data_IF_089360269332
#
_entry.id   IF_089360269332
#
_cell.length_a   1.000
_cell.length_b   1.000
_cell.length_c   1.000
_cell.angle_alpha   90.00
_cell.angle_beta   90.00
_cell.angle_gamma   90.00
#
_symmetry.space_group_name_H-M   'P 1'
#
loop_
_entity.id
_entity.type
_entity.pdbx_description
1 polymer ?
#
# COMPACT_ATOMS: atom_id res chain seq x y z
N UNK A 1 -18.32 -3.43 -13.71
CA UNK A 1 -17.84 -4.06 -14.71
C UNK A 1 -16.20 -4.75 -13.92
N UNK A 2 -15.77 -5.77 -14.30
CA UNK A 2 -14.43 -6.37 -13.63
C UNK A 2 -13.46 -7.12 -14.59
N UNK A 3 -12.26 -7.47 -14.76
CA UNK A 3 -11.76 -8.30 -15.54
C UNK A 3 -10.33 -9.32 -14.62
N UNK A 4 -10.45 -10.52 -14.60
CA UNK A 4 -9.47 -11.44 -13.87
C UNK A 4 -8.28 -10.56 -13.56
N UNK A 5 -7.62 -10.58 -12.65
CA UNK A 5 -6.45 -10.46 -12.42
C UNK A 5 -5.69 -11.47 -12.64
N UNK A 6 -4.45 -11.43 -13.67
CA UNK A 6 -3.91 -12.51 -13.91
C UNK A 6 -2.64 -11.93 -13.51
N UNK A 7 -1.56 -12.60 -13.60
CA UNK A 7 -0.38 -12.46 -13.17
C UNK A 7 0.55 -10.98 -13.78
N UNK A 8 0.00 -10.28 -14.42
CA UNK A 8 0.31 -9.26 -15.22
C UNK A 8 0.86 -7.88 -14.61
N UNK A 9 1.75 -7.24 -14.37
CA UNK A 9 2.57 -6.46 -13.59
C UNK A 9 1.53 -4.96 -13.57
N UNK A 10 1.09 -4.95 -12.61
CA UNK A 10 0.66 -3.37 -11.99
C UNK A 10 1.32 -2.36 -12.80
N UNK A 11 2.28 -2.51 -12.36
CA UNK A 11 2.44 -0.96 -13.33
C UNK A 11 2.69 -0.56 -15.05
N UNK A 12 2.83 -1.93 -15.98
CA UNK A 12 2.11 -1.99 -16.86
C UNK A 12 0.80 -1.81 -16.97
N UNK A 13 -0.38 -2.55 -16.05
CA UNK A 13 -1.75 -1.67 -16.23
C UNK A 13 -1.61 -0.12 -16.16
N UNK A 14 -1.23 0.25 -14.73
CA UNK A 14 -1.04 1.67 -14.66
C UNK A 14 -0.85 2.24 -15.31
N UNK A 15 0.38 2.43 -16.28
CA UNK A 15 1.60 2.84 -17.35
C UNK A 15 0.08 2.83 -18.65
N UNK A 16 -0.94 1.43 -18.74
CA UNK A 16 -1.11 1.77 -20.08
C UNK A 16 -2.41 2.10 -19.70
N UNK A 17 -3.07 2.80 -18.60
CA UNK A 17 -4.50 3.11 -18.03
C UNK A 17 -4.10 4.67 -18.19
N UNK A 18 -3.36 5.25 -17.13
CA UNK A 18 -2.78 6.58 -17.85
C UNK A 18 -2.61 7.17 -19.06
N UNK A 19 -2.15 6.58 -19.69
CA UNK A 19 -1.41 6.55 -21.50
C UNK A 19 -2.78 6.89 -21.86
N UNK A 20 -3.83 5.91 -21.70
CA UNK A 20 -5.20 5.98 -22.39
C UNK A 20 -6.43 6.19 -22.01
N UNK A 21 -6.53 6.87 -20.63
CA UNK A 21 -7.89 7.52 -19.88
C UNK A 21 -7.92 8.42 -20.99
N UNK A 22 -9.57 8.99 -20.81
CA UNK A 22 -9.82 10.48 -21.30
C UNK A 22 -9.72 11.22 -20.30
N UNK A 23 -10.53 11.23 -19.02
CA UNK A 23 -10.62 11.92 -18.33
C UNK A 23 -9.56 11.79 -17.08
N UNK A 24 -8.70 12.65 -16.35
CA UNK A 24 -7.95 12.33 -15.36
C UNK A 24 -8.92 12.35 -14.06
N UNK A 25 -8.96 10.74 -13.39
CA UNK A 25 -9.48 10.85 -12.05
C UNK A 25 -9.21 11.71 -11.16
N UNK A 26 -10.03 12.67 -10.48
CA UNK A 26 -9.94 13.40 -9.61
C UNK A 26 -9.23 13.06 -8.35
N UNK A 27 -9.25 12.13 -8.27
CA UNK A 27 -8.35 11.33 -6.55
C UNK A 27 -7.66 10.44 -7.56
N UNK A 28 -6.85 9.54 -6.72
CA UNK A 28 -5.91 8.54 -7.18
C UNK A 28 -5.46 8.00 -5.64
N UNK A 29 -5.37 6.92 -5.64
CA UNK A 29 -4.61 6.00 -4.32
C UNK A 29 -3.09 5.66 -4.74
N UNK A 30 -2.53 5.76 -4.02
CA UNK A 30 -0.94 5.32 -4.37
C UNK A 30 -0.57 4.38 -3.15
N UNK A 31 0.45 3.15 -3.07
CA UNK A 31 0.78 2.68 -1.79
C UNK A 31 0.71 1.31 -2.55
N UNK A 32 0.63 -0.06 -1.33
CA UNK A 32 1.44 -1.48 -1.56
C UNK A 32 -0.02 -2.15 -1.74
N UNK A 33 -0.35 -3.44 -2.21
CA UNK A 33 -1.66 -4.42 -2.05
C UNK A 33 -2.06 -3.93 -0.57
N UNK A 34 -1.70 -3.42 0.54
CA UNK A 34 -2.78 -3.39 1.53
C UNK A 34 -3.38 -2.07 1.35
N UNK A 35 -3.25 -1.53 -0.11
CA UNK A 35 -4.51 -0.55 -0.34
C UNK A 35 -5.00 -0.53 -1.82
N UNK A 36 -5.19 -1.77 -2.04
CA UNK A 36 -5.81 -2.24 -3.47
C UNK A 36 -7.27 -2.00 -2.98
N UNK A 37 -7.63 -2.30 -1.80
CA UNK A 37 -9.19 -2.51 -1.93
C UNK A 37 -10.08 -1.13 -1.60
N UNK A 38 -9.16 -0.12 -1.87
CA UNK A 38 -9.91 1.58 -1.54
C UNK A 38 -10.36 1.56 -2.98
N UNK A 39 -11.99 1.83 -3.18
CA UNK A 39 -12.84 1.46 -4.43
C UNK A 39 -13.15 2.98 -4.05
N UNK A 40 -13.48 3.08 -5.18
CA UNK A 40 -14.60 4.31 -5.60
C UNK A 40 -16.23 4.45 -4.76
N UNK A 41 -16.50 3.16 -4.75
CA UNK A 41 -17.78 2.65 -3.92
C UNK A 41 -17.66 3.28 -2.48
N UNK A 42 -16.18 2.71 -1.75
CA UNK A 42 -15.67 2.92 -0.76
C UNK A 42 -15.83 4.98 -0.18
N UNK A 43 -15.00 5.30 -0.88
CA UNK A 43 -14.75 7.24 -0.94
C UNK A 43 -16.08 7.54 -1.58
N UNK A 44 -17.11 7.17 -1.46
CA UNK A 44 -18.48 7.24 -2.32
C UNK A 44 -18.29 8.70 -3.24
N UNK A 45 -17.70 8.57 -4.70
CA UNK A 45 -17.13 8.76 -5.40
C UNK A 45 -16.92 8.79 -6.66
N UNK A 46 -17.08 9.17 -7.73
CA UNK A 46 -17.49 8.59 -9.19
C UNK A 46 -15.93 8.57 -10.01
N UNK A 47 -15.36 9.70 -9.89
CA UNK A 47 -13.60 10.29 -10.17
C UNK A 47 -12.54 9.79 -9.38
N UNK A 48 -12.22 8.50 -9.43
CA UNK A 48 -11.50 7.88 -8.28
C UNK A 48 -10.58 6.76 -9.27
N UNK A 49 -9.34 6.54 -9.23
CA UNK A 49 -8.87 5.19 -9.49
C UNK A 49 -7.18 4.90 -8.51
N UNK A 50 -7.85 3.75 -8.23
CA UNK A 50 -6.62 3.02 -7.15
C UNK A 50 -5.61 2.31 -8.13
N UNK A 51 -4.40 2.90 -8.07
CA UNK A 51 -3.15 3.11 -8.58
C UNK A 51 -2.17 2.28 -7.59
N UNK A 52 -2.78 1.13 -6.64
CA UNK A 52 -1.60 1.03 -5.89
C UNK A 52 -1.04 -0.51 -6.54
N UNK A 53 0.21 -0.81 -6.11
CA UNK A 53 0.88 -2.34 -6.79
C UNK A 53 1.36 -3.01 -5.44
N UNK A 54 1.66 -4.27 -5.80
CA UNK A 54 2.03 -5.14 -4.98
C UNK A 54 3.05 -4.77 -4.51
N UNK A 55 3.48 -4.69 -2.78
CA UNK A 55 4.81 -4.49 -2.79
C UNK A 55 5.49 -3.15 -3.42
N UNK A 56 4.85 -1.90 -3.41
CA UNK A 56 5.38 -0.51 -3.90
C UNK A 56 6.16 -0.53 -2.75
N UNK A 57 7.31 0.39 -3.30
CA UNK A 57 8.39 1.23 -2.79
C UNK A 57 8.20 2.60 -3.10
N UNK A 58 8.80 3.68 -2.31
CA UNK A 58 9.15 5.15 -2.48
C UNK A 58 9.03 5.15 -4.42
N UNK A 59 9.86 4.58 -5.10
CA UNK A 59 10.07 4.59 -6.42
C UNK A 59 8.68 4.39 -7.09
N UNK A 60 7.67 3.36 -6.73
CA UNK A 60 6.19 2.85 -7.31
C UNK A 60 5.86 4.38 -7.31
N UNK A 61 5.71 4.90 -5.69
CA UNK A 61 4.84 6.12 -5.25
C UNK A 61 4.89 7.33 -6.06
N UNK A 62 6.23 7.66 -6.44
CA UNK A 62 7.02 9.08 -7.23
C UNK A 62 6.74 8.38 -8.61
N UNK A 63 7.28 7.55 -9.62
CA UNK A 63 6.80 7.17 -10.53
C UNK A 63 5.16 6.82 -11.03
N UNK A 64 4.25 6.21 -9.96
CA UNK A 64 3.46 6.21 -10.29
C UNK A 64 2.73 7.18 -10.69
N UNK A 65 2.89 8.42 -9.61
CA UNK A 65 2.74 9.92 -10.01
C UNK A 65 2.93 10.06 -11.15
N UNK A 66 4.45 10.28 -11.82
CA UNK A 66 5.34 10.90 -12.60
C UNK A 66 4.72 10.95 -13.71
N UNK A 67 3.89 9.19 -14.29
CA UNK A 67 2.75 9.18 -15.71
C UNK A 67 1.93 9.92 -15.83
N UNK A 68 1.27 10.51 -14.63
CA UNK A 68 -0.07 11.41 -14.68
C UNK A 68 0.66 12.85 -15.02
N UNK A 69 1.77 13.09 -15.00
CA UNK A 69 2.71 14.03 -15.17
C UNK A 69 3.03 14.49 -16.14
N UNK A 70 3.42 13.48 -16.47
CA UNK A 70 4.44 13.40 -18.02
C UNK A 70 2.98 13.34 -19.20
N UNK A 71 1.91 12.84 -18.92
CA UNK A 71 0.36 13.66 -19.64
C UNK A 71 0.08 14.93 -19.50
N UNK A 72 0.46 15.46 -18.52
CA UNK A 72 0.11 17.31 -18.38
C UNK A 72 -1.42 17.28 -17.61
N UNK A 73 -1.33 15.96 -17.13
CA UNK A 73 -2.94 15.72 -16.51
C UNK A 73 -2.90 14.92 -15.20
N UNK A 74 -2.69 15.59 -13.96
CA UNK A 74 -2.64 15.28 -12.43
C UNK A 74 -3.76 15.25 -11.79
N UNK A 75 -4.45 14.62 -10.69
CA UNK A 75 -5.10 14.23 -9.81
C UNK A 75 -5.23 15.57 -9.16
N UNK A 76 -6.36 16.05 -8.47
CA UNK A 76 -6.59 16.94 -7.54
C UNK A 76 -6.21 16.58 -6.32
N UNK A 77 -6.31 15.32 -5.49
CA UNK A 77 -6.31 14.76 -4.27
C UNK A 77 -5.36 13.17 -4.39
N UNK A 78 -4.67 12.67 -3.47
CA UNK A 78 -4.14 11.52 -3.59
C UNK A 78 -4.02 11.13 -2.18
N UNK A 79 -4.25 9.56 -2.43
CA UNK A 79 -3.98 9.39 -1.03
C UNK A 79 -3.19 7.95 -0.93
N UNK A 80 -2.18 8.43 0.18
CA UNK A 80 -1.11 7.57 0.20
C UNK A 80 -0.90 6.62 1.39
N UNK A 81 -1.05 5.96 0.81
CA UNK A 81 -0.49 4.08 2.00
C UNK A 81 0.72 4.34 1.69
N UNK A 82 1.04 4.28 2.95
CA UNK A 82 2.41 4.53 3.49
C UNK A 82 2.83 3.46 4.02
N UNK A 83 3.36 2.65 3.91
CA UNK A 83 4.16 1.15 4.35
C UNK A 83 5.31 1.48 4.75
N UNK A 84 5.93 0.92 5.81
CA UNK A 84 6.71 0.82 6.60
C UNK A 84 8.25 0.90 5.87
N UNK A 85 8.72 -0.11 5.42
CA UNK A 85 9.72 -0.47 4.19
C UNK A 85 9.61 0.70 3.26
N UNK A 86 9.31 1.59 3.29
CA UNK A 86 9.16 2.63 2.17
C UNK A 86 10.69 3.92 2.51
N UNK A 87 10.71 3.43 3.93
CA UNK A 87 11.62 4.33 4.11
C UNK A 87 12.95 3.64 4.83
N UNK A 88 13.09 1.80 4.27
CA UNK A 88 13.90 1.61 4.07
C UNK A 88 14.81 1.18 3.04
N UNK A 89 16.24 1.02 3.34
CA UNK A 89 17.24 1.33 2.48
C UNK A 89 17.34 0.49 1.26
N UNK A 90 18.32 0.23 0.24
CA UNK A 90 18.20 -0.50 -1.18
C UNK A 90 18.11 -1.49 -1.04
N UNK A 91 17.66 -2.32 0.35
CA UNK A 91 17.64 -4.22 0.14
C UNK A 91 16.04 -3.93 0.52
N UNK A 92 15.01 -3.16 0.57
CA UNK A 92 13.69 -2.43 0.94
C UNK A 92 13.05 -2.22 -0.62
N UNK A 93 14.09 -2.18 -1.83
CA UNK A 93 13.60 -1.76 -2.73
C UNK A 93 13.03 -2.66 -4.27
N UNK A 94 12.14 -2.80 -4.21
CA UNK A 94 11.94 -3.88 -5.24
C UNK A 94 12.24 -3.59 -6.67
N UNK A 95 12.80 -5.03 -7.12
CA UNK A 95 13.65 -4.83 -8.20
C UNK A 95 13.39 -4.78 -9.48
N UNK A 96 11.85 -4.66 -9.56
CA UNK A 96 10.56 -4.82 -10.55
C UNK A 96 10.34 -2.86 -10.60
N UNK A 97 10.78 -2.06 -10.11
CA UNK A 97 10.61 -0.93 -10.00
C UNK A 97 10.94 0.04 -11.34
N UNK A 98 10.29 0.89 -11.88
CA UNK A 98 11.35 1.51 -13.10
C UNK A 98 11.76 2.50 -12.53
N UNK A 99 13.26 2.50 -12.04
CA UNK A 99 14.01 3.45 -11.58
C UNK A 99 14.32 4.51 -12.74
N UNK A 100 14.45 4.21 -14.12
CA UNK A 100 14.48 5.32 -14.88
C UNK A 100 13.31 5.86 -14.83
N UNK A 101 12.35 5.85 -15.10
CA UNK A 101 10.84 6.93 -14.95
C UNK A 101 11.36 8.01 -13.51
N UNK A 102 11.70 7.73 -12.74
CA UNK A 102 12.38 8.04 -11.54
C UNK A 102 13.13 9.04 -11.59
N UNK A 103 14.65 8.79 -12.34
CA UNK A 103 15.47 9.19 -12.40
C UNK A 103 15.51 10.21 -13.40
N UNK A 104 14.42 10.41 -13.77
CA UNK A 104 14.02 11.95 -14.86
C UNK A 104 13.15 13.05 -13.58
N UNK A 105 12.28 11.91 -13.05
CA UNK A 105 11.32 12.98 -12.19
C UNK A 105 12.53 13.59 -11.04
N UNK A 106 13.17 12.56 -10.16
CA UNK A 106 13.92 13.19 -9.51
C UNK A 106 15.09 14.37 -9.75
N UNK A 107 15.75 14.41 -10.90
CA UNK A 107 16.65 15.09 -11.35
C UNK A 107 15.18 16.80 -11.90
N UNK A 108 15.06 16.41 -12.66
CA UNK A 108 14.33 17.32 -13.49
C UNK A 108 13.00 18.26 -12.23
N UNK A 109 12.50 17.35 -11.56
CA UNK A 109 10.99 18.08 -10.81
C UNK A 109 11.68 18.28 -9.27
N UNK A 110 12.56 17.38 -8.59
CA UNK A 110 12.83 17.62 -7.18
C UNK A 110 14.51 18.14 -7.19
N UNK A 111 15.18 18.08 -8.08
CA UNK A 111 16.41 18.80 -8.32
C UNK A 111 17.54 17.50 -7.52
N UNK A 112 17.00 16.56 -7.37
CA UNK A 112 17.74 15.34 -6.85
C UNK A 112 18.56 14.59 -7.93
N UNK A 113 19.78 14.44 -7.61
CA UNK A 113 21.02 13.76 -7.95
C UNK A 113 20.66 12.41 -8.16
N UNK A 114 20.75 11.49 -9.09
CA UNK A 114 20.60 9.93 -8.67
C UNK A 114 21.54 9.36 -9.79
N UNK A 115 22.42 8.60 -9.02
CA UNK A 115 23.12 7.36 -9.65
C UNK A 115 22.46 6.56 -10.17
N UNK A 116 21.37 6.75 -10.37
CA UNK A 116 20.85 5.54 -11.21
C UNK A 116 21.01 5.62 -13.22
N UNK A 117 21.62 4.23 -13.42
CA UNK A 117 22.09 4.33 -14.70
C UNK A 117 20.89 4.20 -15.62
N UNK A 118 20.40 4.69 -16.31
CA UNK A 118 19.07 5.09 -17.03
C UNK A 118 19.12 3.95 -18.26
N UNK A 119 19.54 2.99 -18.06
CA UNK A 119 19.66 1.98 -19.04
C UNK A 119 20.87 1.18 -18.61
N UNK A 120 21.06 0.09 -17.85
CA UNK A 120 20.90 -1.28 -17.99
C UNK A 120 20.64 -2.58 -18.55
N UNK A 121 21.34 -2.97 -19.77
CA UNK A 121 20.89 -3.42 -20.38
C UNK A 121 20.72 -5.08 -19.92
N UNK A 122 22.08 -5.33 -18.54
CA UNK A 122 22.25 -6.30 -18.26
C UNK A 122 21.13 -6.46 -17.19
N UNK A 123 20.53 -5.76 -16.45
CA UNK A 123 19.71 -5.67 -14.89
C UNK A 123 18.34 -6.27 -15.64
N UNK A 124 18.05 -6.47 -17.36
CA UNK A 124 17.12 -7.18 -17.54
C UNK A 124 17.27 -8.65 -18.41
N UNK A 125 18.92 -8.66 -17.86
CA UNK A 125 19.46 -10.04 -18.43
C UNK A 125 19.44 -11.46 -16.88
N UNK A 126 19.76 -10.20 -15.87
CA UNK A 126 19.65 -10.93 -14.51
C UNK A 126 18.47 -11.15 -14.12
N UNK A 127 17.34 -10.19 -14.24
CA UNK A 127 16.41 -10.46 -14.00
C UNK A 127 15.60 -12.16 -14.74
N UNK A 128 16.04 -12.33 -15.93
CA UNK A 128 15.60 -13.19 -17.10
C UNK A 128 16.42 -14.60 -16.41
N UNK A 129 17.44 -14.58 -16.15
CA UNK A 129 18.24 -15.43 -15.03
C UNK A 129 17.97 -15.85 -13.55
N UNK A 130 17.31 -14.76 -12.55
CA UNK A 130 16.83 -15.22 -11.90
C UNK A 130 16.17 -16.82 -11.46
N UNK A 131 16.44 -17.43 -10.48
CA UNK A 131 15.73 -18.87 -10.58
C UNK A 131 14.56 -18.57 -10.26
N UNK A 132 13.69 -17.67 -9.26
CA UNK A 132 12.42 -17.51 -9.49
C UNK A 132 11.62 -16.58 -10.45
N UNK A 133 12.14 -16.23 -10.99
CA UNK A 133 11.51 -15.14 -12.35
C UNK A 133 11.50 -15.94 -13.45
N UNK A 134 12.56 -17.36 -13.83
CA UNK A 134 12.26 -18.72 -14.33
C UNK A 134 11.44 -19.68 -13.86
N UNK A 135 11.34 -19.63 -12.50
CA UNK A 135 10.14 -20.69 -12.11
C UNK A 135 9.10 -20.20 -12.41
N UNK A 136 8.66 -18.99 -12.10
CA UNK A 136 7.61 -18.25 -12.24
C UNK A 136 7.14 -18.42 -13.92
N UNK A 137 7.94 -18.09 -14.95
CA UNK A 137 7.86 -17.90 -15.80
C UNK A 137 7.42 -19.58 -16.69
N UNK A 138 8.20 -20.49 -16.11
CA UNK A 138 8.27 -21.84 -16.28
C UNK A 138 7.04 -22.23 -16.05
N UNK A 139 6.36 -21.97 -14.95
CA UNK A 139 5.31 -22.96 -13.99
C UNK A 139 3.92 -21.96 -14.93
N UNK A 140 3.98 -20.88 -15.06
CA UNK A 140 3.38 -20.01 -16.39
C UNK A 140 3.23 -21.32 -17.52
N UNK A 141 3.85 -20.75 -18.27
CA UNK A 141 4.04 -21.23 -19.74
C UNK A 141 3.34 -22.80 -19.66
N UNK A 142 3.88 -23.79 -18.66
CA UNK A 142 3.10 -24.96 -18.63
C UNK A 142 1.90 -24.75 -18.21
N UNK A 143 1.32 -24.25 -17.75
CA UNK A 143 -0.12 -23.67 -16.80
C UNK A 143 -0.72 -23.37 -18.39
N UNK A 144 -0.26 -22.10 -18.89
CA UNK A 144 -1.07 -21.59 -19.92
C UNK A 144 -0.87 -22.65 -21.33
N UNK A 145 0.06 -23.88 -21.44
CA UNK A 145 0.41 -24.68 -22.26
C UNK A 145 1.29 -23.57 -24.02
N UNK A 146 1.58 -22.73 -23.48
CA UNK A 146 2.29 -21.79 -24.65
C UNK A 146 1.13 -20.70 -25.05
N UNK A 147 -0.54 -20.87 -24.54
CA UNK A 147 -1.35 -19.99 -24.70
C UNK A 147 -0.95 -18.71 -24.17
N UNK A 148 -1.21 -16.97 -24.45
CA UNK A 148 -1.47 -15.64 -24.08
C UNK A 148 -2.94 -15.74 -23.49
N UNK A 149 -2.53 -16.07 -22.05
CA UNK A 149 -3.86 -15.59 -21.28
C UNK A 149 -4.13 -14.37 -21.68
N UNK A 150 -5.41 -14.35 -21.91
CA UNK A 150 -6.06 -12.72 -21.91
C UNK A 150 -7.03 -12.22 -20.90
N UNK A 151 -6.65 -11.23 -20.18
CA UNK A 151 -7.87 -11.00 -18.87
C UNK A 151 -9.05 -11.35 -19.63
N UNK A 152 -10.07 -11.90 -18.90
CA UNK A 152 -11.24 -11.79 -19.14
C UNK A 152 -12.13 -11.21 -18.78
N UNK A 153 -12.93 -10.71 -19.22
CA UNK A 153 -13.95 -9.80 -18.40
C UNK A 153 -14.87 -10.81 -17.15
N UNK A 154 -15.10 -10.12 -15.79
CA UNK A 154 -15.77 -10.60 -15.71
C UNK A 154 -17.34 -10.33 -15.10
N UNK A 155 -18.01 -10.90 -16.11
CA UNK A 155 -19.75 -11.36 -15.83
C UNK A 155 -20.22 -11.57 -14.57
N UNK A 156 -21.08 -10.58 -14.03
CA UNK A 156 -21.97 -10.88 -13.09
C UNK A 156 -21.26 -10.73 -11.69
N UNK A 157 -21.05 -11.33 -10.67
CA UNK A 157 -20.99 -10.86 -8.97
C UNK A 157 -19.76 -10.64 -8.58
N UNK A 158 -18.65 -9.75 -8.92
CA UNK A 158 -17.41 -9.97 -8.75
C UNK A 158 -17.03 -10.28 -7.16
N UNK A 159 -18.13 -10.25 -6.39
CA UNK A 159 -17.48 -10.99 -4.93
C UNK A 159 -17.89 -12.42 -4.93
N UNK A 160 -18.50 -13.01 -5.68
CA UNK A 160 -18.35 -14.53 -5.82
C UNK A 160 -16.87 -15.44 -6.55
N UNK A 161 -16.67 -14.91 -7.23
CA UNK A 161 -14.99 -15.14 -7.92
C UNK A 161 -14.48 -15.91 -7.27
N UNK A 162 -13.66 -16.93 -7.65
CA UNK A 162 -12.52 -18.00 -7.35
C UNK A 162 -11.16 -17.15 -7.55
N UNK A 163 -11.08 -16.32 -8.26
CA UNK A 163 -10.06 -15.61 -8.79
C UNK A 163 -9.80 -13.83 -8.14
N UNK A 164 -8.68 -13.53 -8.38
CA UNK A 164 -8.85 -12.04 -7.96
C UNK A 164 -9.26 -11.27 -9.12
N UNK A 165 -9.62 -10.36 -8.92
CA UNK A 165 -10.67 -9.22 -10.24
C UNK A 165 -10.18 -7.95 -9.88
N UNK A 166 -10.00 -7.39 -10.58
CA UNK A 166 -9.46 -5.86 -10.65
C UNK A 166 -11.09 -5.18 -11.62
N UNK A 167 -11.87 -3.96 -10.69
CA UNK A 167 -12.67 -3.33 -11.21
C UNK A 167 -12.24 -2.36 -11.75
N UNK A 168 -13.34 -2.09 -12.14
CA UNK A 168 -12.71 -0.56 -13.26
C UNK A 168 -12.51 0.68 -13.11
N UNK A 169 -12.12 0.85 -11.46
CA UNK A 169 -11.71 1.64 -10.50
C UNK A 169 -10.66 1.46 -10.31
N UNK A 170 -9.77 0.43 -10.77
CA UNK A 170 -8.56 -0.10 -10.10
C UNK A 170 -8.40 -1.27 -8.79
N UNK A 171 -9.41 -0.96 -8.34
CA UNK A 171 -9.65 -1.53 -7.05
C UNK A 171 -9.31 -3.28 -7.11
N UNK A 172 -8.53 -3.84 -6.31
CA UNK A 172 -9.02 -4.88 -6.27
C UNK A 172 -10.07 -5.73 -5.19
N UNK A 173 -10.95 -6.73 -6.01
CA UNK A 173 -11.56 -7.68 -5.14
C UNK A 173 -10.95 -9.31 -4.79
N UNK A 174 -10.05 -9.36 -4.01
CA UNK A 174 -9.51 -10.66 -3.61
C UNK A 174 -10.56 -12.58 -3.79
N UNK A 175 -9.79 -12.65 -3.99
CA UNK A 175 -10.88 -14.01 -4.20
C UNK A 175 -11.60 -14.74 -3.16
N UNK A 176 -12.62 -15.45 -3.73
CA UNK A 176 -13.69 -15.60 -2.59
C UNK A 176 -13.30 -16.55 -1.77
N UNK A 177 -12.29 -17.49 -2.11
CA UNK A 177 -11.63 -18.37 -1.20
C UNK A 177 -10.67 -17.75 0.07
N UNK A 178 -9.87 -16.23 -0.84
CA UNK A 178 -9.19 -16.25 0.15
C UNK A 178 -10.22 -15.00 1.14
N UNK A 179 -11.29 -14.30 0.75
CA UNK A 179 -11.85 -14.03 1.65
C UNK A 179 -12.78 -14.18 2.87
N UNK A 180 -12.94 -15.87 2.67
CA UNK A 180 -13.92 -16.55 2.91
C UNK A 180 -12.87 -17.66 4.26
N UNK A 181 -12.02 -17.77 4.40
CA UNK A 181 -11.04 -18.88 4.58
C UNK A 181 -11.52 -18.72 6.16
N UNK A 182 -11.28 -20.05 7.03
CA UNK A 182 -11.27 -20.39 8.20
C UNK A 182 -10.56 -19.14 9.17
N UNK A 183 -11.05 -18.68 10.50
CA UNK A 183 -9.48 -17.97 11.29
C UNK A 183 -8.87 -18.66 11.85
N UNK A 184 -8.49 -19.94 11.48
CA UNK A 184 -7.51 -20.27 12.05
C UNK A 184 -6.69 -20.38 10.76
N UNK A 185 -7.08 -20.49 9.39
CA UNK A 185 -6.10 -20.03 8.49
C UNK A 185 -5.77 -18.73 8.61
N UNK A 186 -6.50 -17.82 8.65
CA UNK A 186 -6.19 -16.58 8.99
C UNK A 186 -4.71 -16.18 10.00
N UNK A 187 -5.27 -17.07 11.16
CA UNK A 187 -4.14 -16.56 12.48
C UNK A 187 -2.98 -17.67 11.77
N UNK A 188 -3.35 -18.40 10.97
CA UNK A 188 -1.69 -19.50 11.12
C UNK A 188 -1.18 -18.57 10.11
N UNK A 189 -1.78 -17.97 8.72
CA UNK A 189 -0.50 -17.20 7.57
C UNK A 189 -0.46 -15.83 8.70
N UNK A 190 -0.56 -15.44 9.29
CA UNK A 190 -0.33 -14.03 10.20
C UNK A 190 0.98 -14.84 10.79
N UNK A 191 0.81 -15.80 11.71
CA UNK A 191 2.30 -16.41 12.11
C UNK A 191 3.15 -16.70 11.29
N UNK A 192 2.61 -17.01 10.21
CA UNK A 192 4.08 -17.78 9.38
C UNK A 192 4.86 -16.52 8.70
N UNK A 193 3.98 -15.01 8.85
CA UNK A 193 4.60 -14.16 8.09
C UNK A 193 5.39 -13.20 9.56
N UNK A 194 5.75 -13.70 10.77
CA UNK A 194 6.32 -13.23 11.77
C UNK A 194 7.74 -13.98 11.55
N UNK A 195 7.76 -15.23 10.96
CA UNK A 195 9.37 -15.28 10.69
C UNK A 195 10.01 -14.72 9.42
N UNK A 196 8.73 -13.89 8.46
CA UNK A 196 9.36 -13.16 7.01
C UNK A 196 8.21 -12.34 7.15
N UNK A 197 8.52 -10.58 7.94
CA UNK A 197 7.87 -9.91 8.19
C UNK A 197 8.00 -8.96 6.60
N UNK A 198 7.40 -8.83 6.07
CA UNK A 198 8.01 -8.50 4.31
C UNK A 198 8.66 -7.21 4.07
N UNK A 199 9.97 -7.76 3.60
CA UNK A 199 10.70 -5.92 4.01
C UNK A 199 11.24 -5.31 5.15
N UNK A 200 10.17 -5.66 6.48
CA UNK A 200 10.23 -4.94 7.49
C UNK A 200 11.50 -5.08 8.31
N UNK A 201 12.08 -6.15 7.97
CA UNK A 201 13.07 -6.66 8.59
C UNK A 201 14.60 -6.30 8.27
N UNK A 202 14.80 -5.42 6.98
CA UNK A 202 15.76 -5.48 6.44
C UNK A 202 16.63 -3.73 6.64
N UNK A 203 15.63 -3.46 7.48
CA UNK A 203 16.79 -2.28 8.34
C UNK A 203 16.14 -1.69 9.97
N UNK A 204 17.13 -1.03 10.17
CA UNK A 204 17.05 -0.61 11.85
C UNK A 204 16.55 0.50 12.28
N UNK A 205 16.93 1.04 10.94
CA UNK A 205 16.15 2.41 11.33
C UNK A 205 15.54 3.29 10.20
N UNK A 206 14.68 4.01 9.99
CA UNK A 206 14.42 4.64 8.88
C UNK A 206 15.52 5.38 7.57
N UNK A 207 16.00 5.10 6.71
CA UNK A 207 16.74 6.03 6.26
C UNK A 207 16.52 7.64 6.41
N UNK A 208 17.70 8.38 6.64
CA UNK A 208 17.43 9.62 6.12
C UNK A 208 17.42 10.55 4.55
N UNK A 209 17.90 9.74 3.63
CA UNK A 209 17.69 10.02 2.45
C UNK A 209 16.10 10.07 1.79
N UNK A 210 15.92 8.84 2.44
CA UNK A 210 14.83 8.59 2.21
C UNK A 210 13.78 9.11 2.85
N UNK A 211 13.78 9.55 3.95
CA UNK A 211 12.82 10.75 4.70
C UNK A 211 12.83 12.07 4.00
N UNK A 212 14.16 12.36 3.53
CA UNK A 212 14.03 14.22 2.82
C UNK A 212 13.36 13.45 1.35
N UNK A 213 13.46 12.56 0.97
CA UNK A 213 12.68 12.15 -0.83
C UNK A 213 11.48 12.06 -0.14
N UNK A 214 10.97 11.42 0.47
CA UNK A 214 9.09 11.49 0.74
C UNK A 214 8.84 12.64 1.14
N UNK A 215 9.55 13.78 1.77
CA UNK A 215 9.19 15.09 2.57
C UNK A 215 9.29 15.93 1.06
N UNK A 216 10.03 15.60 0.08
CA UNK A 216 10.20 16.53 -0.65
C UNK A 216 9.01 16.10 -2.01
N UNK A 217 8.46 14.99 -2.00
CA UNK A 217 7.94 14.39 -3.12
C UNK A 217 7.00 14.75 -2.70
N UNK A 218 5.89 15.09 -1.26
CA UNK A 218 4.81 15.77 -0.57
C UNK A 218 4.78 17.19 -1.09
N UNK A 219 5.74 17.49 -0.42
CA UNK A 219 6.07 19.48 -0.91
C UNK A 219 5.68 19.71 -2.19
N UNK A 220 6.04 18.85 -2.83
CA UNK A 220 5.74 19.17 -4.95
C UNK A 220 4.64 18.83 -4.85
N UNK A 221 3.64 18.17 -4.63
CA UNK A 221 2.89 17.23 -4.47
C UNK A 221 1.42 18.88 -3.87
N UNK A 222 1.96 19.13 -3.22
CA UNK A 222 1.06 20.78 -1.77
C UNK A 222 1.44 21.48 -3.16
N UNK A 223 2.78 21.39 -3.68
CA UNK A 223 3.01 23.07 -4.12
C UNK A 223 2.53 23.24 -6.08
N UNK A 224 1.77 21.83 -6.16
CA UNK A 224 0.79 22.13 -7.23
C UNK A 224 -0.42 22.12 -7.15
N UNK A 225 -0.72 22.42 -6.35
CA UNK A 225 -1.98 22.33 -5.30
C UNK A 225 -2.63 20.89 -5.45
N UNK A 226 -2.19 19.88 -5.29
CA UNK A 226 -2.70 18.44 -4.87
C UNK A 226 -2.68 18.22 -3.17
N UNK A 227 -3.85 17.87 -2.93
CA UNK A 227 -4.36 17.89 -1.49
C UNK A 227 -3.65 16.28 -1.83
N UNK A 228 -2.80 16.14 -0.25
CA UNK A 228 -2.27 14.51 -0.01
C UNK A 228 -2.60 14.03 1.82
N UNK A 229 -3.25 12.70 1.61
CA UNK A 229 -3.55 12.04 2.76
C UNK A 229 -3.00 11.09 2.95
N UNK A 230 -2.16 10.92 4.33
CA UNK A 230 -1.35 9.91 4.41
C UNK A 230 -2.89 8.47 5.14
N UNK A 231 -2.70 7.26 4.33
CA UNK A 231 -2.97 6.58 5.06
C UNK A 231 -2.00 4.85 5.59
N UNK A 232 -2.46 4.54 6.69
CA UNK A 232 -1.79 3.80 7.66
C UNK A 232 -2.37 2.39 7.97
N UNK A 233 -2.28 1.34 7.14
CA UNK A 233 -2.92 0.01 7.03
C UNK A 233 -2.59 -0.55 8.49
N UNK A 234 -3.21 -0.83 8.72
CA UNK A 234 -2.83 -1.58 10.25
C UNK A 234 -2.36 -2.92 9.79
N UNK A 235 -1.72 -3.53 10.74
CA UNK A 235 -0.93 -5.27 10.79
C UNK A 235 -2.06 -5.91 11.46
N UNK A 236 -2.25 -7.26 11.02
CA UNK A 236 -2.70 -8.42 11.79
C UNK A 236 -2.33 -8.41 13.78
N UNK A 237 -3.03 -8.63 14.49
CA UNK A 237 -2.53 -8.77 15.90
C UNK A 237 -1.73 -9.19 16.14
N UNK A 238 -1.21 -10.54 15.49
CA UNK A 238 -0.10 -11.27 15.77
C UNK A 238 0.95 -11.29 15.17
N UNK A 239 0.83 -10.33 13.98
CA UNK A 239 2.25 -9.69 13.26
C UNK A 239 2.35 -8.38 13.80
N UNK A 240 1.65 -7.95 14.44
CA UNK A 240 1.90 -6.70 15.07
C UNK A 240 2.51 -6.74 16.51
N UNK A 241 2.38 -7.61 17.12
CA UNK A 241 2.39 -8.11 18.55
C UNK A 241 4.03 -8.56 18.80
N UNK A 242 4.34 -9.37 17.64
CA UNK A 242 5.13 -10.33 17.23
C UNK A 242 6.51 -8.99 17.05
N UNK A 243 6.09 -8.49 16.35
CA UNK A 243 6.98 -7.04 15.88
C UNK A 243 7.46 -6.32 17.22
N UNK A 244 6.44 -6.13 18.02
CA UNK A 244 6.66 -4.96 19.20
C UNK A 244 7.13 -5.59 20.77
N UNK A 245 6.90 -7.23 20.11
CA UNK A 245 7.65 -7.97 21.54
C UNK A 245 9.01 -8.23 21.01
N UNK A 246 9.47 -8.18 19.93
CA UNK A 246 10.67 -7.89 19.31
C UNK A 246 11.11 -6.65 18.72
N UNK A 247 11.23 -5.68 19.24
CA UNK A 247 11.42 -4.57 19.22
C UNK A 247 12.57 -3.83 18.29
N UNK A 248 13.47 -4.54 19.57
CA UNK A 248 15.15 -4.59 19.06
C UNK A 248 15.02 -4.77 17.50
N UNK A 249 14.38 -5.65 16.64
CA UNK A 249 15.32 -6.49 16.06
C UNK A 249 14.08 -6.00 14.53
N UNK A 250 12.89 -5.39 15.39
CA UNK A 250 11.99 -4.35 14.22
C UNK A 250 11.97 -3.25 14.55
N UNK A 251 13.31 -2.63 14.88
CA UNK A 251 13.71 -1.20 15.36
C UNK A 251 12.90 -0.20 14.44
N UNK A 252 13.38 -0.43 12.90
CA UNK A 252 13.03 0.59 12.01
C UNK A 252 11.89 0.21 11.69
N UNK A 253 10.64 -0.81 11.81
CA UNK A 253 9.21 -0.77 11.82
C UNK A 253 8.68 -0.04 12.94
N UNK A 254 9.50 0.28 14.43
CA UNK A 254 8.62 0.74 15.45
C UNK A 254 9.05 2.05 15.09
N UNK A 255 9.96 3.09 14.65
CA UNK A 255 10.29 3.96 14.40
C UNK A 255 9.44 4.83 13.21
N UNK A 256 9.08 3.70 12.26
CA UNK A 256 8.17 4.47 11.56
C UNK A 256 6.91 5.11 11.43
N UNK A 257 6.05 4.58 12.19
CA UNK A 257 5.15 5.49 12.67
C UNK A 257 5.38 6.92 12.75
N UNK A 258 6.00 6.56 14.16
CA UNK A 258 6.15 7.79 14.65
C UNK A 258 6.76 9.52 13.85
N UNK A 259 7.92 8.43 12.83
CA UNK A 259 8.05 9.38 11.82
C UNK A 259 7.23 9.76 10.94
N UNK A 260 6.25 9.05 10.26
CA UNK A 260 5.36 9.62 9.36
C UNK A 260 4.41 10.95 9.89
N UNK A 261 4.12 10.41 11.36
CA UNK A 261 2.80 11.27 11.68
C UNK A 261 3.59 12.88 11.93
N UNK A 262 5.24 12.65 12.47
CA UNK A 262 5.89 13.94 12.57
C UNK A 262 5.85 15.00 11.19
N UNK A 263 6.18 13.90 9.93
CA UNK A 263 6.64 14.39 8.82
C UNK A 263 4.90 15.15 8.50
N UNK A 264 4.02 14.43 8.88
CA UNK A 264 2.73 14.54 8.39
C UNK A 264 2.23 15.90 9.34
N UNK A 265 2.51 15.92 10.33
CA UNK A 265 2.16 17.32 11.45
C UNK A 265 3.56 18.65 10.83
N UNK A 266 4.20 18.13 9.96
CA UNK A 266 5.15 19.19 9.35
C UNK A 266 4.61 19.51 8.06
N UNK A 267 4.31 18.75 7.29
CA UNK A 267 3.15 19.27 5.85
C UNK A 267 1.88 19.41 6.01
N UNK A 268 1.26 19.50 7.58
CA UNK A 268 0.01 19.86 7.24
C UNK A 268 -0.56 18.62 6.65
N UNK A 269 -0.38 17.49 6.68
CA UNK A 269 -0.98 16.17 5.78
C UNK A 269 -1.95 15.47 7.11
N UNK A 270 -3.48 15.40 7.15
CA UNK A 270 -3.58 14.00 7.45
C UNK A 270 -3.48 12.89 7.57
N UNK A 271 -3.29 11.79 8.72
CA UNK A 271 -3.36 10.63 8.73
C UNK A 271 -4.21 9.76 9.66
N UNK A 272 -4.71 9.10 8.45
CA UNK A 272 -5.72 8.03 8.37
C UNK A 272 -5.12 6.12 9.32
N UNK A 273 -5.53 6.00 10.06
CA UNK A 273 -5.33 4.68 10.33
C UNK A 273 -4.07 4.55 11.31
N UNK A 274 -3.46 3.32 11.82
CA UNK A 274 -2.48 3.22 12.25
C UNK A 274 -1.59 2.08 11.69
N UNK A 275 -0.38 1.65 12.14
CA UNK A 275 -0.21 0.17 12.01
C UNK A 275 -0.48 -0.83 13.52
N UNK A 276 -1.06 -0.06 14.31
CA UNK A 276 -1.20 -0.86 15.87
C UNK A 276 -2.65 -0.77 15.42
N UNK A 277 -3.19 -2.13 15.01
CA UNK A 277 -4.55 -2.61 14.89
C UNK A 277 -5.60 -2.69 16.49
N UNK A 278 -4.83 -2.41 17.58
CA UNK A 278 -5.66 -1.99 18.41
C UNK A 278 -6.00 -0.38 18.63
N UNK A 279 -5.12 0.23 18.47
CA UNK A 279 -5.52 1.67 18.10
C UNK A 279 -6.67 1.73 17.42
N UNK A 280 -7.18 0.55 16.36
CA UNK A 280 -8.19 0.88 15.17
C UNK A 280 -9.13 0.14 16.00
N UNK A 281 -9.14 -0.54 17.42
CA UNK A 281 -10.22 -1.35 17.72
C UNK A 281 -10.33 -2.95 16.51
N UNK A 282 -9.26 -3.06 15.84
CA UNK A 282 -9.88 -4.36 14.84
C UNK A 282 -8.95 -5.91 15.99
N UNK A 283 -9.75 -6.46 15.49
CA UNK A 283 -9.45 -7.86 16.28
C UNK A 283 -8.58 -8.88 14.76
N UNK A 284 -8.34 -10.30 15.61
CA UNK A 284 -8.38 -11.45 13.97
C UNK A 284 -8.91 -11.23 13.14
N UNK A 285 -10.06 -11.10 12.88
CA UNK A 285 -11.43 -11.50 12.78
C UNK A 285 -11.48 -10.31 11.35
N UNK A 286 -10.90 -8.68 11.65
CA UNK A 286 -10.80 -8.19 10.68
C UNK A 286 -9.39 -8.26 9.33
N UNK A 287 -9.08 -8.91 9.17
CA UNK A 287 -8.20 -9.77 8.47
C UNK A 287 -8.00 -10.60 7.54
N UNK A 288 -7.33 -10.61 6.59
CA UNK A 288 -7.26 -11.80 5.49
C UNK A 288 -6.03 -12.28 5.61
N UNK A 289 -5.26 -12.04 6.26
CA UNK A 289 -3.52 -12.78 6.77
C UNK A 289 -2.68 -11.68 7.54
N UNK A 290 -1.88 -11.65 7.52
CA UNK A 290 -0.82 -11.02 8.79
C UNK A 290 -0.51 -9.31 8.67
N UNK A 291 -1.20 -8.74 7.22
CA UNK A 291 -0.68 -7.50 6.87
C UNK A 291 -1.87 -7.17 5.61
N UNK A 292 -3.30 -7.67 5.70
CA UNK A 292 -4.13 -7.28 4.44
C UNK A 292 -5.74 -7.41 5.41
N UNK A 293 -5.55 -5.83 5.78
CA UNK A 293 -6.90 -5.51 6.66
C UNK A 293 -8.32 -6.06 5.43
N UNK A 294 -9.52 -6.48 6.19
CA UNK A 294 -10.38 -6.74 5.53
C UNK A 294 -11.27 -5.46 4.94
N UNK A 295 -11.81 -5.01 3.56
CA UNK A 295 -12.98 -3.80 3.53
C UNK A 295 -13.47 -3.25 4.05
N UNK A 296 -14.85 -4.27 5.07
CA UNK A 296 -15.23 -3.59 5.73
C UNK A 296 -14.77 -3.21 6.90
N UNK A 297 -13.24 -3.27 7.30
CA UNK A 297 -12.43 -3.01 8.64
C UNK A 297 -11.60 -1.64 8.22
N UNK A 298 -11.35 -1.49 7.10
CA UNK A 298 -10.21 -0.54 6.20
C UNK A 298 -11.64 0.86 6.05
N UNK A 299 -13.09 0.63 5.75
CA UNK A 299 -13.75 1.99 5.90
C UNK A 299 -14.61 1.99 7.11
N UNK A 300 -14.09 1.40 8.44
CA UNK A 300 -14.11 2.27 9.75
C UNK A 300 -13.31 3.51 10.01
N UNK A 301 -12.05 3.38 9.52
CA UNK A 301 -11.33 4.63 9.52
C UNK A 301 -10.60 5.41 8.25
N UNK A 302 -11.27 4.64 7.13
CA UNK A 302 -11.23 5.91 6.13
C UNK A 302 -12.37 5.79 5.31
N UNK A 303 -12.84 6.96 5.86
CA UNK A 303 -14.01 7.48 5.74
C UNK A 303 -14.52 8.12 3.98
N UNK A 304 -15.75 8.43 4.03
CA UNK A 304 -15.65 9.45 2.21
C UNK A 304 -14.87 10.15 1.73
N UNK A 305 -14.45 10.44 1.00
CA UNK A 305 -13.57 11.27 0.21
C UNK A 305 -14.31 12.62 0.54
N UNK A 306 -15.44 13.24 0.82
CA UNK A 306 -16.22 13.97 1.22
C UNK A 306 -15.80 14.80 2.90
N UNK A 307 -15.42 13.76 3.45
CA UNK A 307 -15.47 13.78 4.74
C UNK A 307 -13.69 13.97 5.18
N UNK A 308 -13.18 13.31 4.08
CA UNK A 308 -11.44 13.15 4.14
C UNK A 308 -11.43 14.99 3.88
N UNK A 309 -12.06 15.11 2.72
CA UNK A 309 -11.77 16.90 2.43
C UNK A 309 -12.01 17.63 3.03
N UNK A 310 -13.02 17.72 3.52
CA UNK A 310 -13.77 18.79 5.05
C UNK A 310 -12.66 18.71 6.19
N UNK A 311 -12.15 17.42 6.17
CA UNK A 311 -11.26 17.45 7.90
C UNK A 311 -10.08 18.03 7.23
N UNK A 312 -9.81 18.11 6.18
CA UNK A 312 -8.39 18.45 5.55
C UNK A 312 -8.46 19.66 5.74
N UNK A 313 -9.88 20.35 4.79
CA UNK A 313 -9.69 21.96 4.33
C UNK A 313 -10.02 22.80 6.67
N UNK A 314 -10.63 22.40 7.03
CA UNK A 314 -11.00 22.75 8.65
C UNK A 314 -9.65 22.65 9.33
N UNK A 315 -8.46 21.98 8.97
CA UNK A 315 -7.58 21.28 9.71
C UNK A 315 -8.24 20.30 11.44
N UNK A 316 -9.16 19.23 10.64
CA UNK A 316 -9.11 18.39 11.80
C UNK A 316 -8.29 17.66 12.58
N UNK A 317 -7.83 17.73 13.58
CA UNK A 317 -6.87 16.62 14.11
C UNK A 317 -7.79 14.56 14.05
N UNK A 318 -7.93 14.04 12.78
CA UNK A 318 -8.26 12.87 12.89
C UNK A 318 -7.53 11.68 13.99
N UNK A 319 -6.32 12.49 14.12
CA UNK A 319 -5.58 11.35 14.98
C UNK A 319 -6.11 11.21 16.26
N UNK A 320 -6.73 12.02 16.99
CA UNK A 320 -7.80 12.50 18.01
C UNK A 320 -8.71 11.04 17.98
N UNK A 321 -9.33 10.82 17.64
CA UNK A 321 -10.50 9.74 17.14
C UNK A 321 -9.66 8.29 17.43
N UNK A 322 -8.50 8.22 17.19
CA UNK A 322 -7.84 7.00 17.42
C UNK A 322 -7.19 6.29 18.49
N UNK A 323 -7.08 7.66 19.57
CA UNK A 323 -6.69 7.58 21.00
C UNK A 323 -7.99 7.01 21.89
N UNK A 324 -9.02 7.44 21.46
CA UNK A 324 -10.39 6.90 22.59
C UNK A 324 -10.82 5.55 22.12
N UNK A 325 -10.36 4.69 21.01
CA UNK A 325 -10.72 3.54 20.98
C UNK A 325 -9.53 2.96 21.23
N UNK A 326 -8.93 2.78 21.93
CA UNK A 326 -7.52 2.00 22.43
C UNK A 326 -8.39 1.04 23.93
N UNK A 327 -8.56 -0.33 23.61
CA UNK A 327 -9.02 -1.28 25.06
C UNK A 327 -8.14 -0.59 26.09
N UNK A 328 -9.09 -0.09 27.08
CA UNK A 328 -9.01 0.14 28.06
C UNK A 328 -8.29 -1.39 28.58
N UNK A 329 -7.52 -1.50 29.53
CA UNK A 329 -6.82 -2.65 29.94
C UNK A 329 -7.91 -2.99 30.90
N UNK A 330 -8.51 -4.22 30.62
CA UNK A 330 -9.40 -4.99 31.38
C UNK A 330 -8.83 -4.92 33.01
N UNK A 331 -8.89 -4.38 33.66
CA UNK A 331 -8.40 -4.98 35.42
C UNK A 331 -8.99 -6.25 35.63
N UNK A 332 -7.82 -6.83 35.87
CA UNK A 332 -7.95 -8.49 36.11
C UNK A 332 -8.18 -8.53 37.64
N UNK A 333 -9.06 -8.89 37.40
CA UNK A 333 -9.44 -8.81 39.55
C UNK A 333 -8.31 -9.34 39.82
N UNK A 334 -7.87 -8.55 41.06
CA UNK A 334 -6.85 -9.00 41.99
C UNK A 334 -8.05 -9.18 42.79
N UNK A 335 -8.31 -11.11 43.41
CA UNK A 335 -8.36 -11.55 43.91
C UNK A 335 -9.04 -13.05 44.00
N UNK A 336 -8.72 -14.05 44.02
CA UNK A 336 -8.45 -15.07 44.74
C UNK A 336 -7.48 -15.13 45.85
N UNK A 337 -7.28 -15.18 46.66
CA UNK A 337 -6.93 -15.54 47.48
C UNK A 337 -7.14 -16.78 48.28
N UNK A 338 -6.39 -17.73 48.41
CA UNK A 338 -6.71 -19.66 48.74
C UNK A 338 -7.38 -19.05 50.03
N UNK A 339 -8.15 -19.34 51.02
CA UNK A 339 -8.19 -20.31 51.98
C UNK A 339 -8.74 -21.51 51.94
#
# INVERSE_FOLDING_TARGET
MGAERLNNSQRKIIKTFVHNMEDVPATIALGSSRVMMISSEMLKTDSFYNCAITGADMYDLMGTYYLFEQRGAVPQNIIIGVDPWVFGGEDAVDPRSDKALYAEFLLRDLGIETDFETEDPTMKWEALYSPSYFQGNLTYFLSARGEVVQPQAVEGDVMNQDTEVMRSDGSIVYSRSFRTQPQEAVDAAALGQTSNFFRVEYYEEPEEERIELFTKFVQYLQGKGIRVVFLLSPYHPIAYDNAMENAEHYSGFVATEPLIRRIAKQLDVPVYGSYNPYAMGLTNADFYDGIHVRSEALSTFLPPLEDILYNLENGVDVSVNYRQKAPQEEDTPKDAQLT
#
